data_IF_136547393192
#
_entry.id   IF_136547393192
#
_cell.length_a   1.000
_cell.length_b   1.000
_cell.length_c   1.000
_cell.angle_alpha   90.00
_cell.angle_beta   90.00
_cell.angle_gamma   90.00
#
_symmetry.space_group_name_H-M   'P 1'
#
loop_
_entity.id
_entity.type
_entity.pdbx_description
1 polymer ?
#
# COMPACT_ATOMS: atom_id res chain seq x y z
N UNK A 1 -42.92 33.07 32.21
CA UNK A 1 -43.24 31.36 32.26
C UNK A 1 -43.21 30.94 31.02
N UNK A 2 -43.21 31.48 29.68
CA UNK A 2 -42.88 30.93 28.68
C UNK A 2 -41.48 31.15 28.29
N UNK A 3 -40.46 31.47 28.67
CA UNK A 3 -39.04 31.40 28.44
C UNK A 3 -38.38 30.28 29.08
N UNK A 4 -39.14 29.88 30.67
CA UNK A 4 -37.95 28.74 30.89
C UNK A 4 -38.65 26.99 30.13
N UNK A 5 -39.76 27.63 29.31
CA UNK A 5 -40.29 26.34 28.47
C UNK A 5 -39.47 26.24 27.07
N UNK A 6 -39.48 27.45 26.33
CA UNK A 6 -38.28 27.35 25.07
C UNK A 6 -37.13 27.08 25.75
N UNK A 7 -36.30 27.47 26.80
CA UNK A 7 -34.65 27.07 27.41
C UNK A 7 -35.17 25.61 27.75
N UNK A 8 -36.14 25.14 28.38
CA UNK A 8 -35.86 23.67 28.78
C UNK A 8 -36.09 23.05 27.34
N UNK A 9 -36.70 23.16 26.34
CA UNK A 9 -36.87 22.61 25.17
C UNK A 9 -35.43 22.50 24.26
N UNK A 10 -35.01 24.01 23.92
CA UNK A 10 -33.88 23.78 23.18
C UNK A 10 -32.45 23.03 24.21
N UNK A 11 -32.74 23.08 25.33
CA UNK A 11 -31.53 22.28 26.35
C UNK A 11 -31.96 20.44 26.12
N UNK A 12 -33.08 20.02 25.96
CA UNK A 12 -33.56 18.85 25.40
C UNK A 12 -33.05 18.22 24.01
N UNK A 13 -33.49 19.44 23.16
CA UNK A 13 -32.80 19.00 21.51
C UNK A 13 -31.10 18.97 21.68
N UNK A 14 -30.61 20.03 22.26
CA UNK A 14 -29.14 19.86 22.53
C UNK A 14 -28.93 18.57 22.97
N UNK A 15 -29.30 18.51 23.98
CA UNK A 15 -29.15 16.95 24.76
C UNK A 15 -29.16 15.77 23.75
N UNK A 16 -30.35 15.72 23.19
CA UNK A 16 -31.02 14.85 22.45
C UNK A 16 -29.90 14.50 20.92
N UNK A 17 -29.52 15.94 20.62
CA UNK A 17 -28.38 15.88 19.53
C UNK A 17 -26.86 15.06 20.06
N UNK A 18 -26.51 15.32 21.13
CA UNK A 18 -25.50 14.75 21.68
C UNK A 18 -25.13 13.24 21.98
N UNK A 19 -26.12 13.25 22.63
CA UNK A 19 -26.47 11.65 22.63
C UNK A 19 -26.55 11.27 20.74
N UNK A 20 -27.16 11.63 20.00
CA UNK A 20 -27.29 11.00 19.05
C UNK A 20 -25.78 10.86 17.95
N UNK A 21 -25.26 11.57 18.31
CA UNK A 21 -24.28 12.01 17.50
C UNK A 21 -22.97 11.14 18.48
N UNK A 22 -23.35 10.76 19.52
CA UNK A 22 -22.13 9.90 20.62
C UNK A 22 -22.23 8.21 20.15
N UNK A 23 -23.94 8.19 19.76
CA UNK A 23 -24.40 6.65 19.29
C UNK A 23 -24.08 6.46 18.01
N UNK A 24 -24.17 7.48 16.97
CA UNK A 24 -23.61 7.42 15.62
C UNK A 24 -22.18 7.12 15.61
N UNK A 25 -21.23 7.72 17.14
CA UNK A 25 -19.94 7.29 17.12
C UNK A 25 -19.47 6.25 17.12
N UNK A 26 -20.49 5.77 18.21
CA UNK A 26 -20.20 4.40 18.70
C UNK A 26 -20.29 3.18 17.59
N UNK A 27 -21.37 3.00 17.13
CA UNK A 27 -22.11 2.69 15.62
C UNK A 27 -20.63 2.57 14.56
N UNK A 28 -20.57 3.96 14.24
CA UNK A 28 -19.11 3.77 13.34
C UNK A 28 -18.15 3.28 13.26
N UNK A 29 -17.53 3.31 14.88
CA UNK A 29 -16.56 2.52 15.52
C UNK A 29 -16.89 1.22 15.62
N UNK A 30 -17.59 0.61 16.15
CA UNK A 30 -18.39 -0.84 15.93
C UNK A 30 -18.12 -1.31 14.85
N UNK A 31 -19.36 -1.02 14.01
CA UNK A 31 -19.20 -1.68 12.60
C UNK A 31 -18.85 -1.28 11.61
N UNK A 32 -18.06 -0.09 11.43
CA UNK A 32 -17.42 0.38 10.13
C UNK A 32 -15.99 0.43 10.46
N UNK A 33 -15.42 0.06 11.16
CA UNK A 33 -14.14 0.43 11.97
C UNK A 33 -13.34 1.59 11.77
N UNK A 34 -14.31 2.73 11.87
CA UNK A 34 -14.24 4.02 11.97
C UNK A 34 -13.47 4.45 13.11
N UNK A 35 -12.92 5.72 12.76
CA UNK A 35 -12.63 6.65 14.41
C UNK A 35 -10.88 6.30 14.30
N UNK A 36 -10.48 5.25 13.86
CA UNK A 36 -8.95 5.02 13.92
C UNK A 36 -7.86 5.06 12.90
N UNK A 37 -8.16 6.33 12.12
CA UNK A 37 -7.37 5.86 10.66
C UNK A 37 -5.86 5.84 10.65
N UNK A 38 -5.43 5.33 9.67
CA UNK A 38 -3.83 5.14 9.63
C UNK A 38 -3.36 6.63 9.48
N UNK A 39 -2.24 6.89 10.11
CA UNK A 39 -1.84 8.25 10.88
C UNK A 39 -0.71 8.12 10.18
N UNK A 40 -0.28 9.26 8.95
CA UNK A 40 1.54 9.11 8.53
C UNK A 40 2.43 10.22 9.07
N UNK A 41 3.47 9.95 8.64
CA UNK A 41 4.74 10.80 9.19
C UNK A 41 5.35 11.43 7.58
N UNK A 42 5.76 12.55 7.26
CA UNK A 42 6.09 13.28 6.51
C UNK A 42 7.70 12.95 6.04
N UNK A 43 8.16 12.63 5.09
CA UNK A 43 9.64 12.43 4.98
C UNK A 43 10.16 12.88 3.73
N UNK A 44 11.23 13.74 4.10
CA UNK A 44 11.73 14.83 2.98
C UNK A 44 12.42 13.52 1.82
N UNK A 45 12.61 12.73 2.26
CA UNK A 45 13.57 11.28 0.29
C UNK A 45 12.08 10.80 0.05
N UNK A 46 11.63 10.17 1.04
CA UNK A 46 10.57 8.83 0.49
C UNK A 46 8.76 9.51 0.62
N UNK A 47 9.06 11.04 0.60
CA UNK A 47 7.65 11.77 1.07
C UNK A 47 6.51 11.36 2.09
N UNK A 48 6.50 10.49 2.66
CA UNK A 48 5.93 9.68 4.03
C UNK A 48 5.47 8.18 4.43
N UNK A 49 5.41 8.30 5.64
CA UNK A 49 5.40 6.53 5.56
C UNK A 49 4.63 6.51 7.29
N UNK A 50 3.58 5.20 6.95
CA UNK A 50 2.84 5.14 8.65
C UNK A 50 3.56 5.50 10.06
N UNK A 51 2.78 6.05 10.50
CA UNK A 51 3.26 6.20 12.05
C UNK A 51 3.93 4.99 12.63
N UNK A 52 5.45 4.83 13.30
CA UNK A 52 5.40 3.81 13.85
C UNK A 52 4.62 3.47 15.17
N UNK A 53 4.83 2.22 15.68
CA UNK A 53 4.77 1.76 16.72
C UNK A 53 3.10 2.21 17.27
N UNK A 54 2.05 1.44 16.28
CA UNK A 54 0.80 1.71 15.96
C UNK A 54 -0.19 0.51 15.94
N UNK A 55 -1.26 0.26 16.62
CA UNK A 55 -2.19 -0.50 16.02
C UNK A 55 -3.84 0.06 15.62
N UNK A 56 -4.61 -0.49 15.25
CA UNK A 56 -5.44 0.07 14.27
C UNK A 56 -6.76 -1.04 14.23
N UNK A 57 -7.43 -1.27 14.87
CA UNK A 57 -8.49 -2.22 14.82
C UNK A 57 -9.81 -1.58 13.38
N UNK A 58 -9.93 -1.98 12.15
CA UNK A 58 -10.20 -1.60 11.28
C UNK A 58 -11.62 -2.75 10.73
N UNK A 59 -12.46 -1.99 10.43
CA UNK A 59 -13.49 -2.73 9.37
C UNK A 59 -13.54 -4.38 9.99
N UNK A 60 -14.60 -4.48 10.56
CA UNK A 60 -15.22 -6.25 11.26
C UNK A 60 -13.93 -6.86 11.86
N UNK A 61 -13.24 -6.72 12.41
CA UNK A 61 -12.43 -6.69 13.50
C UNK A 61 -10.63 -6.68 12.84
N UNK A 62 -10.45 -6.27 11.79
CA UNK A 62 -9.34 -6.69 11.07
C UNK A 62 -7.81 -5.54 11.64
N UNK A 63 -6.89 -6.32 12.45
CA UNK A 63 -6.08 -5.70 12.89
C UNK A 63 -4.24 -5.02 11.85
N UNK A 64 -4.49 -3.93 11.47
CA UNK A 64 -3.14 -3.05 11.13
C UNK A 64 -2.59 -2.52 12.03
N UNK A 65 -1.55 -3.47 12.45
CA UNK A 65 -0.05 -2.99 12.85
C UNK A 65 0.80 -2.36 12.07
N UNK A 66 1.45 -1.24 12.60
CA UNK A 66 2.50 -0.56 12.35
C UNK A 66 3.60 -1.10 13.25
N UNK A 67 4.84 -1.62 13.06
CA UNK A 67 5.62 -1.67 13.96
C UNK A 67 6.63 -0.39 14.40
N UNK A 68 7.75 -0.61 15.15
CA UNK A 68 8.51 0.44 15.79
C UNK A 68 9.80 0.43 14.56
N UNK A 69 9.27 0.29 13.41
CA UNK A 69 10.38 0.94 11.92
C UNK A 69 9.30 1.42 10.69
N UNK A 70 8.12 1.59 11.31
CA UNK A 70 6.97 2.04 10.39
C UNK A 70 6.50 1.39 9.11
N UNK A 71 6.71 0.37 9.31
CA UNK A 71 6.16 -1.38 8.58
C UNK A 71 4.93 -1.96 8.93
N UNK A 72 4.40 -2.26 7.95
CA UNK A 72 3.29 -3.12 8.52
C UNK A 72 3.40 -4.47 8.84
N UNK A 73 3.76 -4.67 9.95
CA UNK A 73 4.10 -5.95 10.50
C UNK A 73 3.58 -6.40 11.92
N UNK A 74 3.42 -6.99 12.13
CA UNK A 74 3.10 -7.59 13.58
C UNK A 74 4.14 -7.80 14.48
N UNK A 75 5.46 -7.86 14.14
CA UNK A 75 6.52 -8.10 14.65
C UNK A 75 8.03 -7.25 14.73
N UNK A 76 8.84 -7.36 15.63
CA UNK A 76 9.62 -6.12 15.37
C UNK A 76 10.49 -6.42 14.58
N UNK A 77 11.81 -5.38 14.20
CA UNK A 77 12.63 -5.95 12.97
C UNK A 77 13.58 -6.53 13.69
N UNK A 78 14.09 -7.95 13.52
CA UNK A 78 15.21 -8.44 13.47
C UNK A 78 16.32 -7.83 13.25
N UNK A 79 17.11 -7.44 13.86
CA UNK A 79 18.39 -7.20 13.53
C UNK A 79 19.13 -8.09 13.16
N UNK A 80 19.76 -7.86 12.04
CA UNK A 80 20.79 -9.07 11.67
C UNK A 80 20.19 -10.56 11.10
N UNK A 81 18.55 -10.60 11.13
CA UNK A 81 17.88 -11.49 10.93
C UNK A 81 17.70 -11.44 9.05
N UNK A 82 17.13 -12.75 9.12
CA UNK A 82 16.61 -13.23 7.59
C UNK A 82 15.72 -12.16 7.35
N UNK A 83 15.52 -11.21 6.75
CA UNK A 83 14.65 -10.07 6.36
C UNK A 83 13.97 -10.34 5.13
N UNK A 84 12.80 -10.58 5.03
CA UNK A 84 12.22 -9.91 3.64
C UNK A 84 11.80 -8.96 3.77
N UNK A 85 11.89 -7.65 2.90
CA UNK A 85 10.75 -6.77 2.90
C UNK A 85 10.03 -6.62 1.52
N UNK A 86 8.87 -6.30 1.57
CA UNK A 86 7.89 -6.22 0.17
C UNK A 86 8.14 -4.72 0.63
N UNK A 87 8.51 -4.01 -0.67
CA UNK A 87 8.34 -2.67 -1.23
C UNK A 87 7.13 -2.51 -2.34
N UNK A 88 6.32 -1.82 -2.05
CA UNK A 88 5.18 -1.69 -3.12
C UNK A 88 4.38 -0.03 -2.78
N UNK A 89 2.90 0.12 -3.29
CA UNK A 89 1.92 0.63 -3.04
C UNK A 89 0.84 0.39 -2.10
N UNK A 90 -0.24 0.87 -1.93
CA UNK A 90 -1.61 0.29 -1.45
C UNK A 90 -1.66 -1.21 -1.69
N UNK A 91 -1.52 -1.98 -2.92
CA UNK A 91 -1.90 -2.91 -3.03
C UNK A 91 -0.79 -4.44 -2.34
N UNK A 92 0.62 -3.68 -2.03
CA UNK A 92 1.36 -4.01 -1.19
C UNK A 92 1.16 -4.03 0.40
N UNK A 93 0.46 -2.96 0.57
CA UNK A 93 -0.10 -2.53 2.07
C UNK A 93 -0.93 -3.38 2.27
N UNK A 94 -1.92 -3.23 1.33
CA UNK A 94 -2.81 -4.63 1.45
C UNK A 94 -4.35 -3.91 1.59
N UNK A 95 -4.85 -2.77 2.39
CA UNK A 95 -5.77 -1.94 2.56
C UNK A 95 -5.86 -1.89 3.93
N UNK A 96 -7.09 -1.48 4.60
CA UNK A 96 -6.60 -1.90 5.75
C UNK A 96 -8.22 -2.62 6.48
N UNK A 97 -9.02 -2.98 5.15
CA UNK A 97 -9.55 -4.22 5.28
C UNK A 97 -9.50 -5.61 5.32
N UNK A 98 -7.97 -5.38 5.02
CA UNK A 98 -7.74 -6.62 5.64
C UNK A 98 -7.16 -7.12 6.91
N UNK A 99 -6.85 -8.01 7.42
CA UNK A 99 -6.17 -8.16 8.89
C UNK A 99 -4.59 -8.56 8.30
N UNK A 100 -3.22 -8.20 9.44
CA UNK A 100 -2.46 -8.47 9.08
C UNK A 100 -1.93 -9.67 8.39
N UNK A 101 -2.32 -10.97 9.34
CA UNK A 101 -2.40 -11.93 8.93
C UNK A 101 -2.27 -12.82 7.78
N UNK A 102 -3.98 -11.82 6.94
CA UNK A 102 -4.41 -12.64 5.39
C UNK A 102 -3.24 -11.62 4.63
N UNK A 103 -2.45 -10.74 5.02
CA UNK A 103 -1.85 -9.73 3.37
C UNK A 103 -0.62 -10.78 3.23
N UNK A 104 -0.50 -10.80 1.54
CA UNK A 104 0.20 -11.59 0.89
C UNK A 104 1.51 -11.67 1.47
N UNK A 105 2.30 -10.76 1.90
CA UNK A 105 4.09 -10.24 2.47
C UNK A 105 3.66 -11.69 3.91
N UNK A 106 2.58 -11.75 4.77
CA UNK A 106 2.24 -12.74 6.31
C UNK A 106 2.43 -13.82 5.85
N UNK A 107 1.40 -14.07 4.73
CA UNK A 107 0.99 -15.43 4.50
C UNK A 107 2.01 -16.35 3.78
N UNK A 108 3.50 -15.33 2.76
CA UNK A 108 4.57 -15.87 2.79
C UNK A 108 5.38 -16.37 3.53
N UNK A 109 5.37 -15.47 4.50
CA UNK A 109 6.04 -15.76 5.78
C UNK A 109 5.68 -16.65 6.71
N UNK A 110 4.68 -17.13 6.20
CA UNK A 110 3.78 -18.25 6.92
C UNK A 110 4.43 -19.58 6.62
N UNK A 111 4.91 -19.11 5.27
CA UNK A 111 5.39 -20.80 4.78
C UNK A 111 6.59 -20.83 4.69
N UNK A 112 7.04 -19.88 5.10
CA UNK A 112 8.92 -19.81 5.13
C UNK A 112 9.54 -19.43 6.51
N UNK A 113 9.41 -20.26 6.96
CA UNK A 113 9.75 -19.91 8.70
C UNK A 113 10.61 -19.69 9.35
N UNK A 114 11.94 -19.67 8.60
CA UNK A 114 13.15 -18.89 8.94
C UNK A 114 13.34 -17.83 8.27
N UNK A 115 12.18 -16.91 8.22
CA UNK A 115 12.94 -15.63 7.41
C UNK A 115 11.55 -14.58 8.07
N UNK A 116 12.08 -13.98 8.37
CA UNK A 116 11.08 -12.59 9.08
C UNK A 116 10.56 -11.31 8.24
N UNK A 117 8.84 -11.36 7.44
CA UNK A 117 9.01 -10.57 6.67
C UNK A 117 8.14 -9.46 6.83
N UNK A 118 8.62 -8.17 6.18
CA UNK A 118 8.11 -6.59 6.78
C UNK A 118 7.20 -6.37 5.63
N UNK A 119 6.75 -5.51 5.44
CA UNK A 119 5.45 -5.28 4.64
C UNK A 119 5.60 -3.53 4.96
N UNK A 120 6.72 -3.22 3.74
CA UNK A 120 6.62 -2.01 3.63
C UNK A 120 6.28 -1.06 1.94
N UNK A 121 5.03 -1.75 1.80
CA UNK A 121 3.92 -0.77 0.99
C UNK A 121 3.31 0.32 1.28
N UNK A 122 2.85 1.34 0.92
CA UNK A 122 2.66 2.78 1.41
C UNK A 122 1.57 2.53 0.35
N UNK A 123 0.18 2.88 1.17
CA UNK A 123 -0.92 4.10 -0.07
C UNK A 123 -1.01 5.23 -0.94
N UNK A 124 -0.72 5.01 -2.06
CA UNK A 124 -0.47 6.10 -3.04
C UNK A 124 0.97 6.62 -3.63
N UNK A 125 1.87 5.61 -3.22
CA UNK A 125 3.12 5.25 -3.50
C UNK A 125 3.49 5.24 -5.22
N UNK A 126 4.26 6.07 -5.66
CA UNK A 126 4.83 5.96 -6.97
C UNK A 126 6.04 5.47 -6.86
N UNK A 127 6.98 4.51 -8.12
CA UNK A 127 8.20 3.64 -8.03
C UNK A 127 9.25 4.63 -7.72
N UNK A 128 9.01 6.20 -7.77
CA UNK A 128 9.91 6.76 -7.40
C UNK A 128 10.04 7.41 -5.15
N UNK A 129 8.50 6.51 -4.98
CA UNK A 129 8.44 6.81 -3.40
C UNK A 129 9.23 5.09 -3.17
N UNK A 130 8.74 4.47 -4.03
CA UNK A 130 8.94 3.29 -3.48
C UNK A 130 10.68 2.77 -3.55
N UNK A 131 11.61 3.39 -4.55
CA UNK A 131 13.09 3.30 -4.52
C UNK A 131 13.48 3.63 -3.35
N UNK A 132 13.12 5.29 -3.18
CA UNK A 132 13.85 6.12 -2.48
C UNK A 132 13.54 5.71 -1.53
N UNK A 133 12.46 4.50 -0.46
CA UNK A 133 12.11 3.80 0.79
C UNK A 133 13.05 2.97 0.28
N UNK A 134 13.29 2.39 0.09
CA UNK A 134 14.40 1.13 -0.24
C UNK A 134 15.98 1.41 -0.27
N UNK A 135 15.86 2.65 -0.54
CA UNK A 135 17.35 3.33 -0.94
C UNK A 135 17.96 3.85 0.45
N UNK A 136 17.21 3.96 0.95
CA UNK A 136 17.32 5.30 2.33
C UNK A 136 16.75 5.21 3.68
N UNK A 137 15.57 4.41 3.58
CA UNK A 137 14.93 3.88 4.73
C UNK A 137 15.09 2.96 5.81
N UNK A 138 16.23 3.22 6.79
CA UNK A 138 16.90 2.61 7.79
C UNK A 138 16.33 1.80 8.64
N UNK A 139 16.07 0.77 9.41
CA UNK A 139 16.75 -0.64 8.82
C UNK A 139 16.28 -1.45 7.53
N UNK A 140 15.50 -1.07 7.14
CA UNK A 140 14.32 -1.58 5.94
C UNK A 140 15.29 -2.21 4.77
N UNK A 141 16.10 -0.72 4.78
CA UNK A 141 17.24 -0.77 3.16
C UNK A 141 18.68 -2.06 3.58
N UNK A 142 18.68 -2.63 4.74
CA UNK A 142 19.75 -3.90 4.77
C UNK A 142 18.84 -4.81 4.47
N UNK A 143 17.54 -5.13 4.15
CA UNK A 143 17.00 -6.43 4.50
C UNK A 143 17.60 -6.80 3.44
N UNK A 144 18.41 -8.34 3.10
CA UNK A 144 18.99 -9.54 2.65
C UNK A 144 18.22 -9.93 0.98
N UNK A 145 16.74 -9.44 1.01
CA UNK A 145 15.65 -10.16 0.04
C UNK A 145 14.54 -8.89 0.12
N UNK A 146 14.72 -8.60 -1.18
CA UNK A 146 13.55 -7.35 -1.31
C UNK A 146 12.58 -8.01 -2.65
N UNK A 147 11.22 -7.63 -2.35
CA UNK A 147 10.13 -8.17 -3.54
C UNK A 147 9.73 -6.51 -3.56
N UNK A 148 9.96 -5.73 -4.60
CA UNK A 148 9.20 -4.75 -5.49
C UNK A 148 7.58 -5.24 -5.68
N UNK A 149 6.76 -5.04 -5.37
CA UNK A 149 5.08 -5.18 -6.02
C UNK A 149 4.75 -3.85 -6.46
N UNK A 150 4.35 -3.97 -7.58
CA UNK A 150 4.08 -2.46 -8.40
C UNK A 150 2.79 -2.94 -9.37
N UNK A 151 1.92 -1.55 -10.00
CA UNK A 151 1.11 -1.50 -10.84
C UNK A 151 1.52 -0.66 -11.85
N UNK A 152 0.91 -0.82 -12.46
CA UNK A 152 1.54 -0.16 -14.50
C UNK A 152 1.44 1.38 -13.51
N UNK A 153 0.47 1.94 -13.13
CA UNK A 153 0.43 3.27 -12.84
C UNK A 153 1.37 3.91 -11.73
N UNK A 154 2.29 3.10 -11.72
CA UNK A 154 3.17 3.25 -10.42
C UNK A 154 4.31 4.35 -10.73
N UNK A 155 4.60 4.34 -12.02
CA UNK A 155 5.30 4.61 -13.31
C UNK A 155 5.20 6.39 -13.42
N UNK A 156 4.01 6.09 -13.26
CA UNK A 156 3.14 7.69 -14.34
C UNK A 156 2.98 8.07 -12.95
N UNK A 157 3.25 8.16 -11.51
CA UNK A 157 2.79 9.15 -9.60
C UNK A 157 3.71 10.18 -10.07
N UNK A 158 4.78 9.82 -10.53
CA UNK A 158 6.18 10.99 -9.36
C UNK A 158 6.41 10.46 -8.23
N UNK A 159 7.07 11.30 -7.70
CA UNK A 159 7.51 11.58 -6.60
C UNK A 159 6.19 11.73 -5.56
N UNK A 160 6.05 11.39 -4.65
CA UNK A 160 4.45 11.45 -4.07
C UNK A 160 5.08 12.11 -2.62
N UNK A 161 4.49 13.17 -2.36
CA UNK A 161 4.43 13.56 -0.78
C UNK A 161 3.24 13.98 -0.08
N UNK A 162 3.52 13.89 1.11
CA UNK A 162 2.23 14.17 2.10
C UNK A 162 1.13 15.36 2.10
N UNK A 163 1.77 15.97 0.64
CA UNK A 163 0.70 17.28 0.53
C UNK A 163 0.00 16.75 -0.85
N UNK A 164 -0.04 16.09 -1.70
CA UNK A 164 -0.01 15.29 -2.59
C UNK A 164 -0.96 14.16 -2.99
N UNK A 165 -1.30 13.50 -1.13
CA UNK A 165 -1.90 12.68 -1.03
C UNK A 165 -2.91 13.01 -0.08
N UNK A 166 -3.64 13.78 -0.49
CA UNK A 166 -4.77 14.08 0.25
C UNK A 166 -5.60 13.66 1.38
N UNK A 167 -5.94 12.00 1.34
CA UNK A 167 -6.49 11.03 1.78
C UNK A 167 -5.12 10.85 3.57
N UNK A 168 -3.78 11.54 3.65
CA UNK A 168 -2.98 11.13 4.49
C UNK A 168 -3.38 12.61 5.85
N UNK A 169 -3.35 11.65 6.75
CA UNK A 169 -3.82 12.30 8.04
C UNK A 169 -2.34 12.59 8.59
N UNK A 170 -1.62 13.64 8.68
CA UNK A 170 -0.50 13.92 9.31
C UNK A 170 -0.74 14.25 10.67
N UNK A 171 -1.71 14.68 10.84
CA UNK A 171 -1.85 15.00 12.64
C UNK A 171 -3.37 14.22 13.45
N UNK A 172 -3.07 13.08 13.99
CA UNK A 172 -4.19 12.51 14.49
C UNK A 172 -4.38 13.82 15.74
N UNK A 173 -5.88 14.27 15.69
CA UNK A 173 -6.73 14.61 16.73
C UNK A 173 -6.45 13.76 17.68
N UNK A 174 -6.07 14.25 18.97
CA UNK A 174 -5.92 13.87 19.92
C UNK A 174 -6.90 12.78 20.77
N UNK A 175 -9.01 13.11 19.60
CA UNK A 175 -9.46 12.09 19.66
C UNK A 175 -10.00 12.06 18.65
N UNK A 176 -10.25 10.80 17.72
CA UNK A 176 -10.69 10.31 16.45
C UNK A 176 -11.93 9.88 16.82
N UNK A 177 -13.03 10.26 15.85
CA UNK A 177 -14.31 10.23 15.95
C UNK A 177 -14.78 9.28 14.91
N UNK A 178 -15.53 8.95 14.77
CA UNK A 178 -15.46 7.80 13.51
C UNK A 178 -17.09 8.55 12.53
N UNK A 179 -17.72 9.72 13.15
CA UNK A 179 -18.47 10.67 12.08
C UNK A 179 -17.40 11.23 11.68
N UNK A 180 -16.56 12.03 12.33
CA UNK A 180 -15.16 13.01 11.83
C UNK A 180 -14.69 12.21 10.44
N UNK A 181 -14.48 11.19 11.01
CA UNK A 181 -13.88 10.36 9.61
C UNK A 181 -14.64 9.99 8.43
N UNK A 182 -16.05 9.89 8.69
CA UNK A 182 -17.00 9.69 7.47
C UNK A 182 -17.45 11.50 6.97
N UNK A 183 -17.55 12.62 8.04
CA UNK A 183 -17.76 13.44 7.44
C UNK A 183 -16.55 13.91 6.40
N UNK A 184 -14.83 13.80 5.93
CA UNK A 184 -13.76 13.98 5.78
C UNK A 184 -14.20 13.18 4.74
N UNK A 185 -14.46 11.83 4.74
CA UNK A 185 -14.57 11.24 3.56
C UNK A 185 -15.71 11.47 2.77
N UNK A 186 -17.09 11.90 3.15
CA UNK A 186 -17.79 12.39 2.32
C UNK A 186 -17.87 13.77 2.17
N UNK A 187 -16.77 15.13 2.45
CA UNK A 187 -16.66 15.90 1.95
C UNK A 187 -15.49 15.79 0.80
N UNK A 188 -14.12 15.05 1.47
CA UNK A 188 -13.80 14.77 -0.17
C UNK A 188 -13.85 14.26 -1.41
N UNK A 189 -15.07 13.54 -1.05
CA UNK A 189 -16.12 13.03 -2.39
C UNK A 189 -16.96 14.09 -2.86
N UNK A 190 -17.43 14.92 -2.22
CA UNK A 190 -18.30 15.94 -2.71
C UNK A 190 -17.38 17.40 -3.10
N UNK A 191 -16.40 17.35 -2.67
CA UNK A 191 -15.18 18.52 -3.78
C UNK A 191 -15.17 18.46 -4.79
N UNK A 192 -15.91 19.31 -5.62
CA UNK A 192 -15.66 19.18 -7.08
C UNK A 192 -14.34 19.32 -7.73
N UNK A 193 -13.16 19.60 -7.13
CA UNK A 193 -11.77 19.84 -7.92
C UNK A 193 -10.94 17.95 -7.04
N UNK A 194 -12.23 17.20 -6.52
CA UNK A 194 -11.90 15.81 -6.39
C UNK A 194 -12.25 14.91 -8.09
N UNK A 195 -13.35 15.53 -7.86
CA UNK A 195 -14.43 14.83 -9.53
C UNK A 195 -14.16 15.20 -11.04
N UNK A 196 -13.19 16.03 -10.63
CA UNK A 196 -12.48 16.94 -12.01
C UNK A 196 -10.84 15.79 -12.33
N UNK A 197 -10.46 15.41 -11.13
CA UNK A 197 -8.97 15.09 -11.30
C UNK A 197 -8.23 16.86 -11.26
N UNK A 198 -7.08 16.89 -10.82
CA UNK A 198 -6.40 17.89 -11.38
C UNK A 198 -6.25 17.88 -13.34
N UNK A 199 -7.46 18.66 -13.74
CA UNK A 199 -7.26 18.87 -14.52
C UNK A 199 -6.00 19.54 -14.74
N UNK A 200 -4.60 19.35 -15.53
CA UNK A 200 -4.19 19.69 -15.85
C UNK A 200 -4.18 20.71 -16.64
N UNK A 201 -3.05 22.00 -17.04
CA UNK A 201 -3.60 23.03 -17.74
C UNK A 201 -3.31 23.02 -19.31
N UNK A 202 -2.65 21.95 -19.34
CA UNK A 202 -2.46 20.64 -20.46
C UNK A 202 -3.77 20.38 -21.20
N UNK A 203 -4.70 21.29 -22.15
CA UNK A 203 -5.47 20.69 -22.44
C UNK A 203 -5.52 19.96 -23.94
N UNK A 204 -4.26 19.56 -24.16
CA UNK A 204 -3.66 18.98 -25.65
C UNK A 204 -3.47 17.12 -24.86
N UNK A 205 -4.23 16.48 -25.44
CA UNK A 205 -4.05 14.83 -25.19
C UNK A 205 -2.42 14.78 -25.70
N UNK A 206 -2.10 15.11 -26.66
CA UNK A 206 -1.05 14.51 -27.35
C UNK A 206 0.25 15.30 -26.45
N UNK A 207 0.25 16.48 -25.90
CA UNK A 207 1.23 16.80 -24.84
C UNK A 207 0.74 15.62 -23.74
N UNK A 208 -0.16 15.95 -22.72
CA UNK A 208 -0.22 15.13 -21.78
C UNK A 208 0.58 13.65 -22.38
N UNK A 209 -0.13 12.73 -23.00
CA UNK A 209 0.41 11.60 -22.93
C UNK A 209 2.20 11.63 -23.31
N UNK A 210 2.77 12.55 -24.31
CA UNK A 210 4.16 12.76 -24.20
C UNK A 210 4.60 12.94 -23.04
N UNK A 211 4.06 13.80 -21.91
CA UNK A 211 4.50 14.04 -20.37
C UNK A 211 4.57 13.06 -19.77
N UNK A 212 3.07 11.98 -19.85
CA UNK A 212 3.27 10.95 -19.17
C UNK A 212 4.40 9.72 -19.35
N UNK A 213 4.99 9.84 -21.13
CA UNK A 213 5.70 8.93 -21.13
C UNK A 213 7.41 9.68 -20.72
N UNK A 214 7.48 10.41 -20.62
CA UNK A 214 8.55 11.25 -20.13
C UNK A 214 8.60 11.07 -18.77
N UNK A 215 7.53 11.36 -17.62
CA UNK A 215 7.68 10.65 -16.13
C UNK A 215 7.54 8.70 -16.27
N UNK A 216 7.50 8.54 -16.91
CA UNK A 216 7.63 6.73 -17.04
C UNK A 216 8.81 6.21 -17.10
N UNK A 217 9.49 6.96 -18.34
CA UNK A 217 11.16 6.98 -18.63
C UNK A 217 11.68 6.87 -17.30
N UNK A 218 11.52 8.43 -17.06
CA UNK A 218 12.33 8.48 -15.99
C UNK A 218 12.43 7.75 -14.34
N UNK A 219 11.13 7.49 -14.10
CA UNK A 219 10.66 6.27 -13.42
C UNK A 219 11.64 4.99 -13.42
N UNK A 220 10.68 4.70 -14.68
CA UNK A 220 11.92 3.53 -15.26
C UNK A 220 13.41 3.27 -15.02
N UNK A 221 14.18 3.93 -15.46
CA UNK A 221 15.76 4.38 -15.25
C UNK A 221 15.76 4.55 -13.65
N UNK A 222 15.23 5.39 -13.02
CA UNK A 222 15.69 5.55 -11.62
C UNK A 222 15.51 4.20 -11.09
N UNK A 223 14.27 2.85 -11.21
CA UNK A 223 14.29 1.78 -10.77
C UNK A 223 15.16 1.00 -11.49
N UNK A 224 15.47 0.63 -12.32
CA UNK A 224 16.21 -0.10 -13.12
C UNK A 224 17.79 0.26 -12.29
N UNK A 225 18.01 1.72 -12.31
CA UNK A 225 19.57 2.20 -11.54
C UNK A 225 19.67 1.38 -10.01
N UNK A 226 18.23 1.48 -9.68
CA UNK A 226 18.38 1.27 -7.87
C UNK A 226 18.37 -0.88 -8.07
N UNK A 227 18.03 -1.44 -9.00
CA UNK A 227 18.01 -2.91 -8.85
C UNK A 227 19.53 -3.03 -9.33
N UNK A 228 20.67 -2.54 -10.05
CA UNK A 228 21.21 -2.62 -10.56
C UNK A 228 22.29 -2.38 -9.37
N UNK A 229 21.96 -1.41 -8.39
CA UNK A 229 22.77 -0.93 -7.29
C UNK A 229 22.76 -2.06 -6.59
N UNK A 230 21.27 -2.36 -6.53
CA UNK A 230 21.03 -3.74 -5.43
C UNK A 230 21.94 -5.29 -6.15
N UNK A 231 22.15 -5.23 -6.93
CA UNK A 231 23.09 -6.42 -7.47
C UNK A 231 24.50 -6.01 -7.70
N UNK A 232 24.81 -5.14 -7.23
CA UNK A 232 26.35 -4.65 -7.45
C UNK A 232 26.58 -5.05 -5.74
N UNK A 233 26.03 -5.08 -4.83
CA UNK A 233 26.08 -5.08 -3.37
C UNK A 233 25.47 -6.39 -3.14
N UNK A 234 25.45 -7.42 -3.81
CA UNK A 234 25.00 -8.79 -3.56
C UNK A 234 23.68 -8.83 -2.61
N UNK A 235 22.94 -7.71 -2.64
CA UNK A 235 21.58 -8.05 -2.45
C UNK A 235 20.35 -8.49 -3.52
N UNK A 236 19.81 -9.40 -2.88
CA UNK A 236 18.97 -10.26 -4.14
C UNK A 236 17.42 -9.67 -3.97
N UNK A 237 16.55 -9.57 -4.95
CA UNK A 237 15.39 -8.83 -5.39
C UNK A 237 14.33 -9.73 -6.03
N UNK A 238 13.14 -9.51 -6.15
CA UNK A 238 11.98 -9.93 -7.26
C UNK A 238 10.93 -8.81 -7.33
N UNK A 239 10.71 -8.48 -8.79
CA UNK A 239 10.02 -7.71 -9.08
C UNK A 239 8.68 -8.04 -9.19
N UNK A 240 7.69 -8.20 -8.97
CA UNK A 240 6.10 -8.70 -9.29
C UNK A 240 5.32 -7.73 -9.83
N UNK A 241 4.78 -7.50 -11.11
CA UNK A 241 4.11 -6.61 -11.78
C UNK A 241 2.42 -7.45 -10.94
N UNK A 242 1.52 -6.36 -10.39
CA UNK A 242 0.30 -6.46 -10.28
C UNK A 242 -0.52 -6.27 -10.86
N UNK A 243 -1.15 -6.89 -11.84
CA UNK A 243 -1.95 -6.54 -13.10
C UNK A 243 -3.39 -5.96 -12.04
N UNK A 244 -3.66 -4.81 -13.21
CA UNK A 244 -5.32 -4.50 -13.06
C UNK A 244 -6.61 -5.02 -13.52
N UNK A 245 -7.81 -5.45 -13.11
CA UNK A 245 -8.59 -5.86 -13.73
C UNK A 245 -8.87 -5.20 -15.08
N UNK A 246 -8.79 -3.99 -15.67
CA UNK A 246 -8.52 -3.83 -17.17
C UNK A 246 -7.36 -4.42 -17.84
N UNK A 247 -6.00 -4.68 -17.42
CA UNK A 247 -4.97 -5.57 -18.15
C UNK A 247 -5.27 -6.98 -17.98
N UNK A 248 -5.84 -7.53 -17.22
CA UNK A 248 -6.42 -8.96 -16.99
C UNK A 248 -7.34 -9.10 -18.05
N UNK A 249 -8.51 -7.93 -18.47
CA UNK A 249 -9.47 -8.55 -19.38
C UNK A 249 -8.92 -8.46 -20.85
N UNK A 250 -7.91 -7.56 -21.11
CA UNK A 250 -7.23 -6.86 -22.13
C UNK A 250 -5.59 -6.90 -21.99
N UNK A 251 -5.13 -7.99 -22.35
CA UNK A 251 -3.95 -8.31 -22.20
C UNK A 251 -3.12 -7.49 -23.57
N UNK A 252 -3.66 -7.15 -24.09
CA UNK A 252 -2.98 -5.92 -25.48
C UNK A 252 -2.32 -4.86 -24.41
N UNK A 253 -3.30 -5.13 -23.31
CA UNK A 253 -2.62 -3.47 -22.62
C UNK A 253 -1.11 -3.95 -22.02
N UNK A 254 -0.98 -5.31 -21.62
CA UNK A 254 0.24 -5.53 -21.21
C UNK A 254 1.12 -5.81 -21.64
N UNK A 255 0.81 -6.24 -23.17
CA UNK A 255 1.73 -6.99 -24.28
C UNK A 255 2.51 -5.22 -24.86
N UNK A 256 1.48 -4.42 -25.07
CA UNK A 256 2.18 -2.55 -25.32
C UNK A 256 2.95 -2.26 -24.40
N UNK A 257 2.85 -2.65 -23.05
CA UNK A 257 3.36 -1.69 -21.98
C UNK A 257 5.33 -1.87 -22.23
N UNK A 258 5.60 -1.10 -22.26
CA UNK A 258 7.23 -0.83 -22.42
C UNK A 258 8.01 -0.65 -21.60
N UNK A 259 7.31 -0.56 -20.28
CA UNK A 259 8.09 -0.48 -18.84
C UNK A 259 8.28 -2.09 -18.40
N UNK A 260 6.91 -2.92 -18.68
CA UNK A 260 7.19 -4.47 -18.35
C UNK A 260 7.93 -5.01 -19.38
N UNK A 261 7.96 -4.81 -20.43
CA UNK A 261 8.71 -5.48 -21.06
C UNK A 261 10.08 -5.24 -21.07
N UNK A 262 10.32 -3.96 -21.01
CA UNK A 262 11.98 -3.55 -20.43
C UNK A 262 12.42 -3.81 -19.42
N UNK A 263 11.32 -4.13 -18.14
CA UNK A 263 11.80 -4.89 -16.97
C UNK A 263 11.84 -6.03 -16.95
N UNK A 264 10.84 -6.95 -17.66
CA UNK A 264 11.28 -8.72 -18.30
C UNK A 264 12.55 -8.73 -19.00
N UNK A 265 12.61 -7.85 -20.05
CA UNK A 265 14.28 -8.08 -20.98
C UNK A 265 15.68 -7.71 -19.68
N UNK A 266 15.55 -6.73 -18.90
CA UNK A 266 16.83 -6.49 -18.14
C UNK A 266 16.99 -7.57 -17.34
N UNK A 267 16.20 -8.03 -15.87
CA UNK A 267 15.85 -8.72 -15.39
C UNK A 267 15.02 -10.41 -15.15
N UNK A 268 15.25 -10.81 -16.54
CA UNK A 268 14.31 -11.86 -16.77
C UNK A 268 14.39 -13.17 -15.88
N UNK A 269 14.97 -13.24 -14.69
CA UNK A 269 15.28 -14.34 -13.43
C UNK A 269 14.54 -13.89 -12.45
N UNK A 270 14.54 -12.64 -12.24
CA UNK A 270 13.80 -11.75 -11.34
C UNK A 270 12.64 -11.14 -11.50
N UNK A 271 11.84 -11.05 -12.60
CA UNK A 271 10.85 -10.52 -12.80
C UNK A 271 9.49 -11.29 -13.09
N UNK A 272 8.75 -11.16 -12.27
CA UNK A 272 7.29 -12.03 -12.22
C UNK A 272 6.16 -11.33 -12.49
N UNK A 273 4.84 -11.86 -13.57
CA UNK A 273 3.70 -11.15 -13.72
C UNK A 273 3.06 -11.94 -13.03
N UNK A 274 2.10 -11.50 -12.02
CA UNK A 274 0.82 -12.58 -11.53
C UNK A 274 -0.07 -12.47 -12.39
N UNK A 275 -0.48 -11.37 -14.09
CA UNK A 275 -1.31 -11.36 -14.94
C UNK A 275 -1.74 -13.03 -15.19
N UNK A 276 -1.09 -14.52 -15.42
CA UNK A 276 -1.71 -15.44 -15.81
C UNK A 276 -2.20 -16.13 -14.86
N UNK A 277 -1.73 -16.08 -13.36
CA UNK A 277 -2.20 -16.45 -12.18
C UNK A 277 -3.50 -16.32 -11.61
N UNK A 278 -3.64 -14.66 -11.91
CA UNK A 278 -4.77 -14.11 -11.38
C UNK A 278 -5.86 -14.41 -12.39
N UNK A 279 -5.71 -14.59 -13.74
CA UNK A 279 -6.14 -14.63 -14.47
C UNK A 279 -7.21 -15.72 -14.84
N UNK A 280 -6.15 -16.79 -14.58
CA UNK A 280 -6.43 -18.82 -14.68
C UNK A 280 -7.69 -18.69 -13.08
N UNK A 281 -7.89 -17.72 -12.31
CA UNK A 281 -8.84 -17.87 -10.95
C UNK A 281 -9.95 -16.51 -11.29
N UNK A 282 -9.52 -15.36 -11.53
CA UNK A 282 -10.24 -14.69 -12.43
C UNK A 282 -11.58 -14.69 -13.01
N UNK A 283 -12.15 -15.89 -13.52
CA UNK A 283 -13.47 -15.99 -14.42
C UNK A 283 -14.34 -16.67 -13.33
N UNK A 284 -13.56 -17.12 -11.90
CA UNK A 284 -14.60 -18.23 -11.26
C UNK A 284 -14.83 -17.15 -10.27
N UNK A 285 -14.03 -16.30 -9.29
CA UNK A 285 -14.63 -15.19 -8.45
C UNK A 285 -14.09 -13.86 -8.34
N UNK A 286 -14.15 -13.27 -9.37
CA UNK A 286 -13.77 -11.66 -9.75
C UNK A 286 -13.77 -11.21 -8.36
N UNK A 287 -14.92 -11.17 -7.51
CA UNK A 287 -15.22 -10.24 -6.65
C UNK A 287 -14.94 -10.76 -5.36
N UNK A 288 -14.28 -12.28 -4.99
CA UNK A 288 -13.03 -12.29 -4.30
C UNK A 288 -11.85 -12.15 -4.20
N UNK A 289 -11.89 -11.87 -5.45
CA UNK A 289 -10.39 -11.91 -5.16
C UNK A 289 -9.58 -10.05 -5.63
N UNK A 290 -11.05 -9.31 -6.03
CA UNK A 290 -10.87 -7.64 -6.28
C UNK A 290 -11.65 -7.17 -5.65
N UNK A 291 -11.24 -6.30 -4.66
CA UNK A 291 -11.86 -5.03 -4.11
C UNK A 291 -12.58 -4.21 -5.49
N UNK A 292 -11.28 -3.62 -5.77
CA UNK A 292 -11.57 -2.42 -7.05
C UNK A 292 -11.14 -2.63 -8.40
N UNK A 293 -10.28 -1.79 -9.14
CA UNK A 293 -9.79 -2.17 -9.77
C UNK A 293 -8.19 -2.58 -9.89
N UNK A 294 -7.78 -2.76 -8.87
CA UNK A 294 -6.57 -3.04 -8.29
C UNK A 294 -5.82 -3.65 -6.99
N UNK A 295 -7.03 -3.13 -5.70
CA UNK A 295 -6.95 -3.59 -5.03
C UNK A 295 -7.13 -5.06 -4.69
N UNK A 296 -6.74 -5.95 -3.57
CA UNK A 296 -7.18 -7.35 -3.58
C UNK A 296 -8.13 -7.89 -2.46
N UNK A 297 -8.94 -8.25 -2.59
CA UNK A 297 -9.37 -9.11 -1.27
C UNK A 297 -8.56 -10.12 -0.97
N UNK A 298 -9.03 -11.07 0.35
CA UNK A 298 -8.49 -11.98 1.12
C UNK A 298 -7.85 -13.11 0.13
N UNK A 299 -8.95 -13.28 -0.57
CA UNK A 299 -8.88 -14.51 -1.37
C UNK A 299 -7.47 -13.80 -2.61
N UNK A 300 -7.39 -12.81 -3.17
CA UNK A 300 -6.43 -12.26 -4.14
C UNK A 300 -4.87 -12.19 -3.03
N UNK A 301 -5.14 -11.82 -2.09
CA UNK A 301 -3.69 -12.07 -1.46
C UNK A 301 -3.49 -13.21 -1.46
N UNK A 302 -4.07 -14.56 -1.01
CA UNK A 302 -3.66 -15.61 -0.85
C UNK A 302 -2.97 -15.86 -2.12
N UNK A 303 -3.73 -16.37 -3.53
CA UNK A 303 -3.11 -16.42 -4.53
C UNK A 303 -1.89 -15.66 -5.08
N UNK A 304 -1.73 -14.32 -4.37
CA UNK A 304 -0.77 -13.70 -4.60
C UNK A 304 0.86 -14.31 -4.10
N UNK A 305 0.09 -14.81 -2.42
CA UNK A 305 0.92 -15.60 -1.98
C UNK A 305 1.79 -16.99 -2.06
N UNK A 306 0.19 -17.62 -2.56
CA UNK A 306 0.88 -19.05 -3.25
C UNK A 306 1.84 -18.74 -4.32
N UNK A 307 1.45 -18.05 -5.07
CA UNK A 307 2.34 -17.20 -6.30
C UNK A 307 4.08 -17.30 -5.74
N UNK A 308 4.17 -16.36 -5.17
CA UNK A 308 5.33 -15.78 -4.33
C UNK A 308 6.29 -16.94 -4.01
N UNK A 309 5.47 -17.45 -2.61
CA UNK A 309 5.79 -18.45 -2.31
C UNK A 309 7.05 -19.15 -2.65
N UNK A 310 6.57 -20.54 -3.37
CA UNK A 310 7.79 -20.76 -4.21
C UNK A 310 9.27 -20.10 -5.29
N UNK A 311 8.30 -18.96 -6.03
CA UNK A 311 9.50 -18.50 -6.29
C UNK A 311 10.90 -17.72 -5.25
N UNK A 312 10.25 -17.00 -4.28
CA UNK A 312 10.60 -16.59 -3.11
C UNK A 312 11.88 -18.23 -2.30
N UNK A 313 11.30 -19.17 -1.94
CA UNK A 313 11.38 -20.10 -1.27
C UNK A 313 13.45 -20.47 -2.31
N UNK A 314 13.01 -20.68 -3.83
CA UNK A 314 13.91 -20.86 -4.51
C UNK A 314 14.89 -19.93 -4.80
N UNK A 315 14.63 -18.68 -4.85
CA UNK A 315 15.72 -17.41 -4.64
C UNK A 315 16.38 -17.33 -3.47
N UNK A 316 16.15 -17.99 -2.27
CA UNK A 316 17.00 -18.28 -1.04
C UNK A 316 17.43 -19.30 -0.70
N UNK A 317 17.11 -20.34 -1.55
CA UNK A 317 17.96 -21.57 -1.70
C UNK A 317 19.39 -21.54 -2.96
N UNK A 318 19.18 -20.86 -3.75
CA UNK A 318 19.84 -20.58 -4.70
C UNK A 318 20.79 -20.07 -5.28
N UNK A 319 20.55 -18.86 -4.35
CA UNK A 319 21.54 -17.70 -3.80
C UNK A 319 22.46 -17.99 -2.83
N UNK A 320 22.66 -19.05 -2.15
CA UNK A 320 23.61 -19.56 -0.80
C UNK A 320 23.59 -17.79 0.24
N UNK A 321 21.92 -16.97 0.08
CA UNK A 321 22.32 -16.10 1.22
C UNK A 321 22.71 -16.71 2.59
N UNK A 322 23.93 -16.44 2.95
CA UNK A 322 24.36 -17.30 4.27
C UNK A 322 23.93 -16.13 5.00
N UNK A 323 22.72 -16.15 6.04
CA UNK A 323 22.55 -15.23 6.92
C UNK A 323 23.85 -15.40 7.98
N UNK A 324 25.00 -14.50 7.44
CA UNK A 324 25.98 -14.03 8.45
C UNK A 324 25.28 -13.95 9.61
N UNK A 325 25.53 -14.74 10.41
CA UNK A 325 24.99 -14.90 12.20
C UNK A 325 26.42 -14.09 12.20
N UNK A 326 26.43 -12.92 12.60
CA UNK A 326 27.80 -12.44 13.74
C UNK A 326 26.94 -13.24 14.54
N UNK A 327 27.85 -14.38 15.31
CA UNK A 327 27.84 -14.55 16.33
C UNK A 327 29.22 -13.98 16.96
N UNK A 328 28.65 -12.72 17.29
CA UNK A 328 29.26 -11.65 18.48
C UNK A 328 28.58 -11.76 19.83
#
# INVERSE_FOLDING_TARGET
>A
MNWIKYFLTSFMIVITIIILIFLGDLVAKKYLGLGEPIVYNSHPLWGYSPRENRKYTRFDGDMVTINEIGVRASQEWQTNGANIVFFGDSVTYGGSYIDDSQTFASLVCKNISEWSCYNAGVNGYGILNIVARSRYDSPINDAPLRVFTFISGDFDRGLQNSNSAHFILRDAPKYFSGIWEIMNFVSASINPKNWFGKQSDIQDPKILDHAQLINQKFALDIFIDELERLKSLDYHFLIVHSPSIAEIKNPNILTNNFVLSTLKEHFPENYLSLADTIKSNFEIDRHLIYKDNVHFEELGHKIVADTLTPVISNLINNSNISIKFNKN
#
